data_IF_620877055872
#
_entry.id   IF_620877055872
#
_cell.length_a   1.000
_cell.length_b   1.000
_cell.length_c   1.000
_cell.angle_alpha   90.00
_cell.angle_beta   90.00
_cell.angle_gamma   90.00
#
_symmetry.space_group_name_H-M   'P 1'
#
loop_
_entity.id
_entity.type
_entity.pdbx_description
1 polymer ?
#
# COMPACT_ATOMS: atom_id res chain seq x y z
N UNK A 1 -2.80 8.37 6.52
CA UNK A 1 -2.07 8.35 7.49
C UNK A 1 -2.49 8.93 8.57
N UNK A 2 -3.26 8.45 9.50
CA UNK A 2 -4.21 9.68 11.08
C UNK A 2 -2.85 8.69 12.28
N UNK A 3 -3.29 9.13 13.38
CA UNK A 3 -2.51 8.65 14.73
C UNK A 3 -2.89 7.03 14.56
N UNK A 4 -4.26 6.88 14.91
CA UNK A 4 -4.69 5.17 14.47
C UNK A 4 -3.80 4.02 13.91
N UNK A 5 -3.82 5.19 12.47
CA UNK A 5 -2.67 4.15 11.41
C UNK A 5 -1.74 4.27 11.38
N UNK A 6 -1.50 5.10 12.08
CA UNK A 6 0.36 5.04 12.52
C UNK A 6 0.43 4.02 13.86
N UNK A 7 -0.52 3.85 14.87
CA UNK A 7 -0.31 2.87 15.65
C UNK A 7 -0.40 1.70 15.70
N UNK A 8 -1.50 1.13 14.92
CA UNK A 8 -1.87 0.03 13.94
C UNK A 8 -0.88 -0.45 13.57
N UNK A 9 -0.38 0.40 12.38
CA UNK A 9 1.02 -0.61 11.87
C UNK A 9 2.21 -0.72 12.30
N UNK A 10 2.27 0.15 13.25
CA UNK A 10 3.15 0.19 14.51
C UNK A 10 3.28 -1.27 15.04
N UNK A 11 2.42 -1.61 15.35
CA UNK A 11 1.75 -2.29 16.59
C UNK A 11 2.27 -4.10 15.61
N UNK A 12 1.25 -3.66 14.60
CA UNK A 12 1.12 -4.99 13.61
C UNK A 12 2.63 -5.19 12.90
N UNK A 13 3.59 -4.66 12.83
CA UNK A 13 5.66 -4.89 12.82
C UNK A 13 6.22 -5.23 14.11
N UNK A 14 5.51 -4.49 15.24
CA UNK A 14 6.68 -4.80 16.52
C UNK A 14 6.24 -6.27 16.93
N UNK A 15 4.59 -6.70 16.96
CA UNK A 15 4.29 -7.64 17.83
C UNK A 15 3.69 -8.80 16.87
N UNK A 16 3.39 -8.23 15.32
CA UNK A 16 2.97 -9.08 14.39
C UNK A 16 3.56 -9.46 13.53
N UNK A 17 3.01 -10.16 12.20
CA UNK A 17 3.78 -10.01 11.09
C UNK A 17 4.15 -9.61 9.69
N UNK A 18 3.68 -8.09 9.68
CA UNK A 18 3.76 -7.28 9.18
C UNK A 18 4.75 -6.94 9.22
N UNK A 19 5.60 -6.69 7.84
CA UNK A 19 7.06 -6.79 7.55
C UNK A 19 7.75 -5.68 6.66
N UNK A 20 6.56 -4.83 6.02
CA UNK A 20 7.19 -3.38 5.26
C UNK A 20 5.78 -3.05 5.39
N UNK A 21 5.74 -1.36 5.23
CA UNK A 21 4.60 -0.59 5.23
C UNK A 21 4.80 0.91 4.23
N UNK A 22 3.81 1.31 3.46
CA UNK A 22 3.59 2.34 3.12
C UNK A 22 3.44 3.79 3.24
N UNK A 23 3.90 5.21 3.54
CA UNK A 23 3.46 5.86 4.61
C UNK A 23 3.14 6.95 3.23
N UNK A 24 1.71 7.66 3.35
CA UNK A 24 1.09 8.74 2.92
C UNK A 24 1.47 10.23 2.94
N UNK A 25 2.93 10.50 2.30
CA UNK A 25 3.44 11.82 2.74
C UNK A 25 2.70 12.83 2.76
N UNK A 26 1.07 13.19 2.09
CA UNK A 26 0.18 13.97 2.09
C UNK A 26 -0.50 14.23 3.34
N UNK A 27 -0.32 12.94 3.94
CA UNK A 27 -1.23 12.94 5.71
C UNK A 27 -0.33 13.66 6.98
N UNK A 28 -1.64 14.62 7.65
CA UNK A 28 -0.71 15.49 8.37
C UNK A 28 -0.41 14.55 9.51
N UNK A 29 -0.49 13.71 9.89
CA UNK A 29 0.36 12.54 10.93
C UNK A 29 1.54 11.98 10.35
N UNK A 30 2.07 12.32 9.40
CA UNK A 30 3.47 12.10 8.56
C UNK A 30 4.63 12.23 10.20
N UNK A 31 4.68 13.39 10.82
CA UNK A 31 5.59 13.81 11.48
C UNK A 31 5.72 12.96 12.44
N UNK A 32 4.97 12.51 12.60
CA UNK A 32 4.72 11.88 14.02
C UNK A 32 5.06 10.47 13.99
N UNK A 33 4.62 9.73 12.82
CA UNK A 33 5.85 8.46 12.41
C UNK A 33 6.86 8.58 12.10
N UNK A 34 7.60 9.81 11.48
CA UNK A 34 9.07 9.77 11.51
C UNK A 34 9.78 9.98 12.97
N UNK A 35 8.75 9.74 13.71
CA UNK A 35 9.83 10.08 15.13
C UNK A 35 9.66 8.84 15.44
N UNK A 36 9.16 7.86 15.13
CA UNK A 36 9.10 6.26 15.61
C UNK A 36 10.11 5.50 14.34
N UNK A 37 10.61 5.94 12.97
CA UNK A 37 11.65 5.91 11.91
C UNK A 37 12.95 6.36 12.72
N UNK A 38 12.87 7.73 13.40
CA UNK A 38 14.21 8.28 13.90
C UNK A 38 14.96 7.02 14.58
N UNK A 39 13.90 5.92 15.66
CA UNK A 39 14.50 4.86 16.79
C UNK A 39 14.55 3.58 15.99
N UNK A 40 13.78 3.77 14.85
CA UNK A 40 13.78 2.46 13.94
C UNK A 40 13.97 2.41 12.35
N UNK A 41 15.81 2.36 12.46
CA UNK A 41 16.50 2.54 11.18
C UNK A 41 15.84 1.48 9.89
N UNK A 42 15.85 0.41 10.65
CA UNK A 42 15.39 -0.78 9.94
C UNK A 42 14.04 -1.32 9.24
N UNK A 43 13.46 -0.26 9.93
CA UNK A 43 11.83 -0.45 9.69
C UNK A 43 11.87 -0.33 7.59
N UNK A 44 10.68 -1.45 7.31
CA UNK A 44 11.03 -1.41 5.74
C UNK A 44 9.85 -0.10 5.06
N UNK A 45 9.66 0.92 4.88
CA UNK A 45 9.18 1.67 5.01
C UNK A 45 9.14 2.42 3.29
N UNK A 46 7.92 2.47 2.61
CA UNK A 46 7.94 3.05 1.46
C UNK A 46 6.70 4.05 1.75
N UNK A 47 7.02 4.26 0.12
CA UNK A 47 5.68 5.28 0.15
C UNK A 47 4.43 5.10 -0.08
N UNK A 48 3.35 5.56 0.12
CA UNK A 48 1.91 4.82 -0.74
C UNK A 48 1.60 6.43 -1.62
N UNK A 49 1.96 6.31 -2.50
CA UNK A 49 1.60 7.44 -3.68
C UNK A 49 0.18 7.69 -3.33
N UNK A 50 0.02 8.73 -2.77
CA UNK A 50 -1.48 9.19 -2.35
C UNK A 50 -1.73 10.57 -3.55
N UNK A 51 -2.53 9.84 -4.52
CA UNK A 51 -3.62 11.25 -5.08
C UNK A 51 -4.72 11.68 -5.07
N UNK A 52 -5.31 10.90 -4.32
CA UNK A 52 -6.90 10.73 -3.60
C UNK A 52 -7.27 11.30 -1.96
N UNK A 53 -8.12 11.83 -1.72
CA UNK A 53 -8.19 11.65 -0.67
C UNK A 53 -9.88 11.92 -0.26
N UNK A 54 -10.37 10.54 -0.02
CA UNK A 54 -11.50 9.80 0.26
C UNK A 54 -12.19 10.44 1.34
N UNK A 55 -11.60 10.53 2.29
CA UNK A 55 -12.47 10.64 3.80
C UNK A 55 -12.88 12.09 4.14
N UNK A 56 -14.14 12.09 4.35
CA UNK A 56 -15.15 13.19 4.37
C UNK A 56 -14.70 14.52 5.46
N UNK A 57 -13.87 13.59 6.62
CA UNK A 57 -13.90 14.39 8.04
C UNK A 57 -12.29 15.05 8.10
N UNK A 58 -11.23 14.02 7.41
CA UNK A 58 -10.10 14.13 7.62
C UNK A 58 -9.69 14.19 5.65
N UNK A 59 -9.23 15.59 5.38
CA UNK A 59 -8.60 15.85 4.02
C UNK A 59 -7.48 16.30 3.84
N UNK A 60 -6.33 15.53 2.89
CA UNK A 60 -5.51 16.35 2.72
C UNK A 60 -5.24 16.57 0.79
N UNK A 61 -4.77 17.65 1.20
CA UNK A 61 -3.94 18.05 -0.11
C UNK A 61 -3.19 17.91 -0.79
N UNK A 62 -2.64 17.89 -2.32
CA UNK A 62 -0.82 17.32 -3.02
C UNK A 62 -0.13 18.60 -2.69
N UNK A 63 1.19 17.75 -1.85
CA UNK A 63 2.38 18.68 -1.67
C UNK A 63 2.60 19.75 -2.53
N UNK A 64 2.75 19.36 -3.94
CA UNK A 64 2.85 20.74 -5.08
C UNK A 64 2.00 21.72 -5.12
N UNK A 65 0.73 21.61 -3.84
CA UNK A 65 -0.55 22.79 -4.08
C UNK A 65 -1.06 23.25 -5.34
N UNK A 66 -2.17 23.67 -4.98
CA UNK A 66 -3.52 24.13 -6.10
C UNK A 66 -2.35 24.37 -7.42
N UNK A 67 -1.35 25.98 -6.97
CA UNK A 67 -1.00 26.70 -8.21
C UNK A 67 -0.45 25.13 -9.47
N UNK A 68 0.56 24.66 -8.88
CA UNK A 68 1.42 23.61 -10.00
C UNK A 68 0.56 22.73 -10.30
N UNK A 69 -0.46 21.91 -9.61
CA UNK A 69 -1.07 20.75 -9.88
C UNK A 69 -2.77 21.36 -9.99
N UNK A 70 -3.06 21.76 -10.59
CA UNK A 70 -5.18 22.46 -10.10
C UNK A 70 -5.71 21.17 -10.94
N UNK A 71 -5.14 20.03 -11.45
CA UNK A 71 -6.03 19.14 -12.05
C UNK A 71 -5.96 18.02 -10.59
N UNK A 72 -5.23 17.97 -9.83
CA UNK A 72 -5.34 17.49 -8.49
C UNK A 72 -6.21 17.95 -7.54
N UNK A 73 -6.90 18.85 -7.90
CA UNK A 73 -7.26 19.70 -6.64
C UNK A 73 -9.31 20.33 -6.76
N UNK A 74 -9.67 19.43 -5.32
CA UNK A 74 -10.88 19.91 -5.76
C UNK A 74 -11.72 21.30 -5.34
N UNK A 75 -12.98 21.36 -5.13
CA UNK A 75 -13.31 22.55 -4.83
C UNK A 75 -13.13 23.44 -3.10
N UNK A 76 -12.90 22.02 -2.65
CA UNK A 76 -12.23 22.16 -1.07
C UNK A 76 -10.42 22.76 -0.80
N UNK A 77 -9.72 22.58 -1.82
CA UNK A 77 -8.63 22.63 -1.70
C UNK A 77 -8.17 21.36 -1.22
N UNK A 78 -8.25 20.46 -1.11
CA UNK A 78 -7.96 19.29 -1.15
C UNK A 78 -7.93 18.07 -2.28
N UNK A 79 -6.99 17.60 -2.50
CA UNK A 79 -7.05 15.90 -3.49
C UNK A 79 -8.64 15.45 -4.02
N UNK A 80 -8.88 14.62 -5.04
CA UNK A 80 -10.58 14.71 -5.33
C UNK A 80 -10.54 13.36 -4.30
N UNK A 81 -12.02 12.89 -4.66
CA UNK A 81 -12.42 11.92 -3.08
C UNK A 81 -12.46 10.19 -4.13
N UNK A 82 -12.06 10.24 -5.49
CA UNK A 82 -11.86 9.21 -5.86
C UNK A 82 -10.88 8.99 -7.11
N UNK A 83 -10.68 7.83 -7.52
CA UNK A 83 -9.33 7.26 -8.60
C UNK A 83 -10.49 7.91 -9.94
N UNK A 84 -11.61 8.01 -9.80
CA UNK A 84 -12.37 8.63 -11.26
C UNK A 84 -12.18 9.71 -11.66
N UNK A 85 -12.36 11.16 -10.23
CA UNK A 85 -12.33 12.21 -10.44
C UNK A 85 -10.72 12.46 -10.85
N UNK A 86 -9.96 11.97 -10.06
CA UNK A 86 -8.40 12.33 -10.63
C UNK A 86 -8.51 11.87 -11.96
N UNK A 87 -8.54 10.63 -12.33
CA UNK A 87 -8.16 10.35 -13.29
C UNK A 87 -8.92 11.55 -14.49
N UNK A 88 -10.27 11.53 -14.33
CA UNK A 88 -10.74 12.92 -14.87
C UNK A 88 -10.28 14.42 -15.16
N UNK A 89 -9.53 14.75 -13.83
CA UNK A 89 -9.08 16.25 -13.45
C UNK A 89 -7.88 16.38 -14.33
N UNK A 90 -6.93 15.21 -13.42
CA UNK A 90 -5.35 15.26 -13.37
C UNK A 90 -5.07 15.10 -14.83
N UNK A 91 -3.54 15.68 -14.97
CA UNK A 91 -2.71 15.65 -16.29
C UNK A 91 -1.48 14.55 -15.37
N UNK A 92 -1.64 14.03 -16.69
CA UNK A 92 0.13 12.97 -15.92
C UNK A 92 1.37 13.82 -15.67
N UNK A 93 1.39 14.98 -16.64
CA UNK A 93 2.03 15.88 -15.58
C UNK A 93 2.25 16.16 -14.27
N UNK A 94 0.98 16.21 -13.87
CA UNK A 94 0.94 17.02 -12.55
C UNK A 94 0.88 15.32 -11.59
N UNK A 95 0.61 14.29 -12.13
CA UNK A 95 0.99 13.26 -11.41
C UNK A 95 2.45 12.78 -11.08
N UNK A 96 3.40 13.13 -12.03
CA UNK A 96 4.30 13.25 -12.27
C UNK A 96 4.78 13.82 -11.33
N UNK A 97 5.05 15.59 -10.94
CA UNK A 97 4.99 16.44 -10.45
C UNK A 97 4.80 15.75 -8.66
N UNK A 98 3.26 15.36 -8.62
CA UNK A 98 3.49 15.35 -7.18
C UNK A 98 3.74 13.84 -6.76
N UNK A 99 4.30 12.38 -7.55
CA UNK A 99 4.38 11.71 -6.99
C UNK A 99 6.51 12.29 -6.25
N UNK A 100 7.20 12.75 -7.75
CA UNK A 100 8.15 13.65 -7.01
C UNK A 100 8.19 14.00 -5.48
N UNK A 101 7.30 14.82 -5.34
CA UNK A 101 7.23 16.48 -4.27
C UNK A 101 7.17 15.03 -3.19
N UNK A 102 6.49 13.98 -3.27
CA UNK A 102 6.20 12.79 -1.89
C UNK A 102 7.55 12.19 -1.86
N UNK A 103 8.32 11.53 -2.99
CA UNK A 103 9.77 11.35 -2.73
C UNK A 103 10.87 12.18 -2.23
N UNK A 104 10.40 13.19 -3.00
CA UNK A 104 11.47 14.82 -2.22
C UNK A 104 10.76 15.03 -0.40
N UNK A 105 9.74 15.01 -0.59
CA UNK A 105 9.21 15.24 1.19
C UNK A 105 9.96 14.15 2.10
N UNK A 106 9.79 12.97 1.66
CA UNK A 106 10.42 11.91 2.81
C UNK A 106 11.70 12.06 2.93
N UNK A 107 12.67 12.36 1.88
CA UNK A 107 13.69 12.75 2.01
C UNK A 107 14.49 13.66 2.31
N UNK A 108 13.94 14.60 2.42
CA UNK A 108 13.74 15.52 3.16
C UNK A 108 14.00 15.57 4.96
N UNK A 109 12.81 14.71 4.89
CA UNK A 109 12.56 14.48 6.80
C UNK A 109 13.35 13.14 6.83
N UNK A 110 14.54 12.82 6.19
CA UNK A 110 15.40 12.28 6.20
C UNK A 110 15.62 10.37 6.00
N UNK A 111 14.44 10.33 5.20
CA UNK A 111 13.91 8.76 4.99
C UNK A 111 14.07 8.29 3.28
N UNK A 112 14.93 7.45 2.77
CA UNK A 112 14.98 7.35 1.78
C UNK A 112 13.77 5.93 1.57
N UNK A 113 12.98 6.11 1.05
CA UNK A 113 12.09 4.91 0.97
C UNK A 113 12.44 3.69 0.56
N UNK A 114 11.90 2.80 0.65
CA UNK A 114 12.58 1.29 0.42
C UNK A 114 11.78 0.94 -0.86
N UNK A 115 10.47 1.52 -1.05
CA UNK A 115 9.72 1.06 -2.59
C UNK A 115 8.56 2.14 -3.05
N UNK A 116 7.72 1.88 -3.88
CA UNK A 116 6.81 2.87 -4.32
C UNK A 116 5.53 1.73 -3.99
N UNK A 117 4.27 1.88 -4.07
CA UNK A 117 3.46 1.79 -4.31
C UNK A 117 2.02 2.88 -4.33
N UNK A 118 0.86 2.80 -4.56
CA UNK A 118 -0.50 3.77 -4.79
C UNK A 118 -1.58 3.48 -4.43
N UNK A 119 -1.97 4.47 -3.62
CA UNK A 119 -3.68 4.63 -2.73
C UNK A 119 -4.03 4.59 -3.56
N UNK A 120 -5.03 3.41 -3.28
CA UNK A 120 -6.57 3.12 -4.35
C UNK A 120 -6.06 2.94 -5.34
N UNK A 121 -4.82 2.31 -5.91
CA UNK A 121 -4.37 2.05 -7.06
C UNK A 121 -4.75 3.36 -8.42
N UNK A 122 -4.81 4.62 -7.89
CA UNK A 122 -4.97 5.78 -8.97
C UNK A 122 -3.91 5.63 -9.79
N UNK A 123 -2.24 5.08 -9.64
CA UNK A 123 -1.52 5.30 -10.92
C UNK A 123 -1.97 4.14 -11.61
N UNK A 124 -3.00 3.68 -11.67
CA UNK A 124 -3.75 2.44 -12.57
C UNK A 124 -4.26 2.92 -13.54
N UNK A 125 -5.41 3.76 -12.68
CA UNK A 125 -6.31 4.58 -13.44
C UNK A 125 -6.46 4.70 -15.15
N UNK A 126 -4.98 5.02 -15.88
CA UNK A 126 -4.88 5.85 -16.69
C UNK A 126 -3.58 4.94 -17.36
N UNK A 127 -3.40 4.73 -18.55
CA UNK A 127 -2.06 4.29 -18.98
C UNK A 127 -0.73 5.19 -19.04
N UNK A 128 -0.82 6.85 -18.68
CA UNK A 128 0.18 7.71 -19.03
C UNK A 128 0.18 7.82 -17.65
N UNK A 129 -0.65 7.51 -16.67
CA UNK A 129 -0.22 7.74 -15.13
C UNK A 129 0.49 6.30 -14.60
N UNK A 130 0.26 5.41 -15.68
CA UNK A 130 1.43 4.05 -14.86
C UNK A 130 2.07 4.69 -15.39
N UNK A 131 2.58 4.88 -16.77
CA UNK A 131 3.64 5.39 -17.54
C UNK A 131 4.36 6.71 -16.98
N UNK A 132 3.88 7.57 -15.74
CA UNK A 132 5.03 8.28 -15.18
C UNK A 132 5.54 7.52 -13.63
N UNK A 133 4.10 6.91 -13.50
CA UNK A 133 4.43 5.83 -12.07
C UNK A 133 6.09 4.93 -12.39
N UNK A 134 5.91 4.69 -13.40
CA UNK A 134 7.44 3.64 -13.73
C UNK A 134 8.35 4.46 -14.11
N UNK A 135 8.01 5.43 -14.85
CA UNK A 135 9.24 6.29 -15.10
C UNK A 135 10.30 7.13 -14.26
N UNK A 136 9.78 7.69 -12.97
CA UNK A 136 9.55 8.03 -11.70
C UNK A 136 10.81 6.65 -10.75
N UNK A 137 10.21 5.34 -10.94
CA UNK A 137 10.69 4.18 -9.95
C UNK A 137 12.03 4.16 -10.40
N UNK A 138 12.03 3.80 -12.33
CA UNK A 138 13.07 2.99 -12.66
C UNK A 138 14.13 4.72 -13.02
N UNK A 139 13.90 5.98 -12.90
CA UNK A 139 14.90 7.17 -12.98
C UNK A 139 15.35 7.01 -11.70
N UNK A 140 14.59 6.92 -10.10
CA UNK A 140 14.72 7.43 -8.76
C UNK A 140 15.56 5.59 -8.44
N UNK A 141 15.37 5.08 -9.06
CA UNK A 141 15.89 3.82 -8.63
C UNK A 141 15.06 2.98 -7.36
N UNK A 142 14.00 3.64 -7.09
CA UNK A 142 13.46 2.93 -6.09
C UNK A 142 12.99 1.77 -6.48
N UNK A 143 12.21 0.50 -5.78
CA UNK A 143 11.47 -0.70 -5.80
C UNK A 143 9.79 -0.11 -6.12
N UNK A 144 9.03 -1.17 -6.62
CA UNK A 144 7.80 -0.24 -7.28
C UNK A 144 7.22 -1.44 -7.26
N UNK A 145 5.77 -1.09 -6.52
CA UNK A 145 4.64 -2.26 -6.29
C UNK A 145 4.17 -2.75 -7.76
N UNK A 146 4.51 -3.52 -8.61
CA UNK A 146 3.66 -3.37 -9.63
C UNK A 146 4.11 -5.34 -10.04
N UNK A 147 2.85 -6.13 -10.37
CA UNK A 147 3.17 -7.25 -10.09
C UNK A 147 3.22 -7.86 -11.61
N UNK A 148 4.18 -8.47 -11.94
CA UNK A 148 5.23 -8.49 -13.16
C UNK A 148 5.13 -10.13 -13.61
N UNK A 149 5.00 -10.85 -12.30
CA UNK A 149 5.36 -12.24 -12.88
C UNK A 149 3.86 -13.29 -13.26
N UNK A 150 3.62 -14.11 -12.31
CA UNK A 150 2.31 -15.42 -12.57
C UNK A 150 1.00 -14.58 -12.53
N UNK A 151 0.86 -13.61 -11.81
CA UNK A 151 -0.28 -12.64 -11.37
C UNK A 151 -1.45 -13.50 -11.50
N UNK A 152 -1.33 -14.80 -10.57
CA UNK A 152 -2.57 -15.88 -11.00
C UNK A 152 -3.74 -14.64 -9.62
N UNK A 153 -3.41 -14.74 -8.34
CA UNK A 153 -4.27 -13.66 -7.67
C UNK A 153 -5.27 -12.12 -8.75
N UNK A 154 -4.17 -11.09 -8.67
CA UNK A 154 -4.41 -10.07 -9.33
C UNK A 154 -5.47 -10.23 -9.98
N UNK A 155 -5.58 -10.74 -11.41
CA UNK A 155 -6.04 -11.17 -12.73
C UNK A 155 -7.11 -11.77 -12.49
N UNK A 156 -7.04 -12.66 -11.30
CA UNK A 156 -8.45 -13.20 -10.80
C UNK A 156 -9.70 -11.65 -10.39
N UNK A 157 -9.05 -11.02 -9.38
CA UNK A 157 -9.90 -9.62 -8.74
C UNK A 157 -9.86 -8.61 -9.85
N UNK A 158 -9.28 -8.81 -10.92
CA UNK A 158 -9.35 -6.94 -11.61
C UNK A 158 -9.71 -7.60 -12.87
N UNK A 159 -10.45 -8.27 -13.18
CA UNK A 159 -10.83 -9.16 -14.53
C UNK A 159 -11.45 -8.00 -15.33
N UNK A 160 -11.80 -7.20 -14.76
CA UNK A 160 -12.75 -5.77 -15.82
C UNK A 160 -11.31 -4.78 -16.12
N UNK A 161 -10.26 -4.82 -15.26
CA UNK A 161 -8.99 -3.70 -15.84
C UNK A 161 -8.56 -3.88 -17.24
N UNK A 162 -8.65 -5.04 -18.11
CA UNK A 162 -8.56 -5.05 -19.10
C UNK A 162 -6.85 -5.71 -19.09
N UNK A 163 -6.03 -6.20 -18.07
CA UNK A 163 -4.81 -6.48 -17.79
C UNK A 163 -4.61 -7.98 -18.37
N UNK A 164 -4.15 -7.80 -18.84
CA UNK A 164 -3.18 -9.36 -19.23
C UNK A 164 -2.17 -9.57 -19.25
N UNK A 165 -1.47 -11.22 -18.63
CA UNK A 165 -0.32 -11.45 -18.59
C UNK A 165 0.93 -11.18 -19.05
N UNK A 166 0.81 -11.01 -20.91
CA UNK A 166 1.70 -10.48 -21.21
C UNK A 166 1.98 -9.10 -21.01
N UNK A 167 0.95 -8.21 -21.13
CA UNK A 167 1.04 -6.97 -20.62
C UNK A 167 1.79 -6.70 -18.87
N UNK A 168 1.77 -7.09 -18.11
CA UNK A 168 2.22 -6.94 -17.07
C UNK A 168 3.50 -7.75 -16.59
N UNK A 169 4.15 -9.03 -17.56
CA UNK A 169 5.41 -9.28 -18.09
C UNK A 169 6.10 -8.26 -19.05
N UNK A 170 5.20 -8.11 -19.81
CA UNK A 170 6.33 -6.85 -20.29
C UNK A 170 6.68 -6.17 -19.60
N UNK A 171 5.71 -5.52 -18.89
CA UNK A 171 6.47 -3.74 -17.85
C UNK A 171 7.66 -4.76 -16.81
N UNK A 172 7.66 -6.24 -16.31
CA UNK A 172 7.82 -7.03 -15.47
C UNK A 172 9.41 -6.74 -16.10
N UNK A 173 9.75 -7.27 -17.15
CA UNK A 173 11.36 -7.40 -17.94
C UNK A 173 11.84 -6.03 -17.55
N UNK A 174 10.93 -4.63 -18.45
CA UNK A 174 11.16 -3.23 -17.88
C UNK A 174 11.93 -2.94 -16.61
N UNK A 175 10.99 -3.22 -15.74
CA UNK A 175 11.67 -2.79 -14.49
C UNK A 175 12.71 -4.08 -14.00
N UNK A 176 12.81 -5.03 -14.52
CA UNK A 176 13.95 -5.87 -14.32
C UNK A 176 15.15 -5.72 -14.97
N UNK A 177 15.26 -5.54 -16.28
CA UNK A 177 16.12 -4.69 -17.20
C UNK A 177 17.06 -3.12 -16.31
N UNK A 178 15.89 -2.33 -16.08
CA UNK A 178 16.40 -1.42 -15.00
C UNK A 178 16.82 -1.61 -13.83
N UNK A 179 17.12 -2.85 -13.27
CA UNK A 179 17.39 -2.98 -11.84
C UNK A 179 16.76 -3.06 -11.00
N UNK A 180 15.11 -3.10 -11.02
CA UNK A 180 14.89 -3.01 -10.02
C UNK A 180 13.81 -4.45 -9.84
N UNK A 181 13.68 -5.08 -8.70
CA UNK A 181 12.92 -5.75 -8.52
C UNK A 181 12.08 -6.19 -8.99
N UNK A 182 10.96 -7.22 -9.01
CA UNK A 182 9.40 -7.62 -9.76
C UNK A 182 8.73 -8.19 -8.60
N UNK A 183 7.54 -7.96 -8.40
CA UNK A 183 6.82 -9.21 -7.35
C UNK A 183 6.02 -9.86 -8.42
N UNK A 184 6.32 -11.41 -7.89
CA UNK A 184 5.09 -12.05 -9.13
C UNK A 184 3.85 -11.98 -9.07
N UNK A 185 2.97 -11.87 -7.62
CA UNK A 185 1.31 -11.49 -7.17
C UNK A 185 1.44 -10.66 -6.74
N UNK A 186 0.23 -10.03 -6.76
CA UNK A 186 -0.66 -9.32 -5.65
C UNK A 186 -2.08 -9.94 -5.33
N UNK A 187 -1.93 -9.42 -3.91
CA UNK A 187 -3.09 -9.84 -3.01
C UNK A 187 -3.89 -8.62 -2.57
N UNK A 188 -4.98 -8.11 -3.30
CA UNK A 188 -5.48 -6.46 -2.56
C UNK A 188 -6.93 -6.90 -2.05
N UNK A 189 -7.66 -7.68 -1.79
CA UNK A 189 -9.27 -7.95 -1.29
C UNK A 189 -9.20 -8.12 0.16
N UNK A 190 -8.17 -7.98 0.87
CA UNK A 190 -8.59 -7.93 2.63
C UNK A 190 -9.45 -7.12 2.85
N UNK A 191 -9.41 -5.73 2.61
CA UNK A 191 -9.65 -4.65 2.75
C UNK A 191 -11.65 -4.80 2.59
N UNK A 192 -12.38 -5.63 2.11
CA UNK A 192 -13.77 -6.12 2.13
C UNK A 192 -14.27 -7.40 3.19
N UNK A 193 -12.75 -7.43 4.24
CA UNK A 193 -13.32 -8.40 4.86
C UNK A 193 -13.49 -8.14 6.57
N UNK A 194 -14.91 -7.97 6.90
CA UNK A 194 -15.54 -7.47 7.99
C UNK A 194 -15.91 -8.80 8.86
N UNK A 195 -16.80 -8.62 9.50
CA UNK A 195 -17.59 -9.74 10.76
C UNK A 195 -18.32 -10.81 9.59
N UNK A 196 -18.10 -11.87 10.60
CA UNK A 196 -18.61 -13.22 9.49
C UNK A 196 -19.94 -12.89 8.64
N UNK A 197 -20.17 -13.69 7.72
CA UNK A 197 -21.46 -13.61 6.34
C UNK A 197 -22.59 -13.84 7.38
N UNK A 198 -23.43 -12.27 7.11
CA UNK A 198 -24.64 -12.46 7.71
C UNK A 198 -24.82 -11.67 8.97
N UNK A 199 -24.18 -10.73 9.67
CA UNK A 199 -23.52 -10.24 10.70
C UNK A 199 -23.34 -9.33 10.70
N UNK A 200 -24.16 -8.20 10.83
CA UNK A 200 -23.60 -6.52 10.93
C UNK A 200 -22.61 -6.19 11.88
N UNK A 201 -22.94 -6.67 13.05
CA UNK A 201 -21.87 -6.68 14.28
C UNK A 201 -21.58 -7.97 14.66
N UNK A 202 -20.14 -8.01 15.19
CA UNK A 202 -19.39 -9.26 15.88
C UNK A 202 -18.21 -8.80 16.83
N UNK A 203 -18.44 -9.82 18.00
CA UNK A 203 -17.10 -9.40 18.98
C UNK A 203 -15.80 -9.56 18.44
N UNK A 204 -14.86 -9.10 18.61
CA UNK A 204 -13.23 -8.96 18.34
C UNK A 204 -13.16 -10.40 18.11
N UNK A 205 -13.38 -10.98 18.98
CA UNK A 205 -12.81 -12.84 18.98
C UNK A 205 -13.55 -13.44 17.34
N UNK A 206 -14.58 -13.10 17.07
CA UNK A 206 -15.35 -13.28 15.86
C UNK A 206 -14.50 -13.04 14.70
N UNK A 207 -14.30 -12.07 14.60
CA UNK A 207 -13.73 -10.85 13.89
C UNK A 207 -12.15 -11.26 13.25
N UNK A 208 -11.30 -11.71 14.53
CA UNK A 208 -10.48 -12.03 14.40
C UNK A 208 -10.90 -13.62 14.05
N UNK A 209 -10.93 -14.59 14.16
CA UNK A 209 -11.35 -15.56 13.73
C UNK A 209 -11.11 -16.16 12.59
N UNK A 210 -12.78 -14.81 12.15
CA UNK A 210 -12.67 -14.74 10.63
C UNK A 210 -12.01 -14.37 9.53
N UNK A 211 -10.95 -13.31 10.27
CA UNK A 211 -9.86 -12.76 9.34
C UNK A 211 -8.84 -13.21 8.95
N UNK A 212 -8.25 -13.82 10.28
CA UNK A 212 -6.95 -14.73 10.29
C UNK A 212 -7.00 -15.97 9.10
N UNK A 213 -8.72 -16.66 9.55
CA UNK A 213 -9.09 -17.78 8.39
C UNK A 213 -8.80 -17.08 7.04
N UNK A 214 -9.24 -16.14 6.64
CA UNK A 214 -9.13 -15.58 5.19
C UNK A 214 -7.48 -15.58 4.63
N UNK A 215 -6.79 -15.08 5.54
CA UNK A 215 -5.38 -14.83 5.56
C UNK A 215 -4.65 -16.03 5.55
N UNK A 216 -4.94 -17.28 6.20
CA UNK A 216 -4.20 -18.75 5.86
C UNK A 216 -5.26 -19.28 4.57
N UNK A 217 -6.36 -18.83 4.19
CA UNK A 217 -6.76 -19.24 3.01
C UNK A 217 -5.86 -18.58 1.83
N UNK A 218 -5.84 -17.54 1.73
CA UNK A 218 -5.02 -16.80 1.06
C UNK A 218 -3.73 -17.17 0.71
N UNK A 219 -2.94 -17.12 1.97
CA UNK A 219 -1.21 -17.62 1.98
C UNK A 219 -1.57 -19.07 1.37
N UNK A 220 -2.43 -20.06 1.56
CA UNK A 220 -2.40 -21.85 0.66
C UNK A 220 -2.71 -21.59 -0.68
N UNK A 221 -3.72 -20.51 -1.17
CA UNK A 221 -3.86 -20.18 -2.41
C UNK A 221 -2.80 -19.61 -3.23
N UNK A 222 -1.38 -19.09 -3.05
CA UNK A 222 -0.68 -18.70 -3.36
C UNK A 222 0.35 -19.48 -4.39
N UNK A 223 1.24 -19.17 -5.45
CA UNK A 223 1.74 -19.75 -6.33
C UNK A 223 3.60 -19.48 -5.70
N UNK A 224 4.24 -20.69 -6.16
CA UNK A 224 5.83 -20.07 -5.81
C UNK A 224 6.13 -18.65 -6.26
N UNK A 225 6.58 -17.84 -5.61
CA UNK A 225 6.93 -16.64 -5.77
C UNK A 225 6.85 -15.54 -4.74
N UNK A 226 7.14 -14.50 -5.49
CA UNK A 226 7.03 -13.08 -4.39
C UNK A 226 5.78 -12.72 -4.46
N UNK A 227 5.07 -12.67 -3.19
CA UNK A 227 3.76 -11.76 -3.40
C UNK A 227 3.50 -11.21 -2.55
N UNK A 228 2.99 -9.86 -2.94
CA UNK A 228 2.81 -8.71 -1.60
C UNK A 228 1.01 -8.82 -1.35
N UNK A 229 0.99 -8.97 -0.32
CA UNK A 229 -0.55 -9.11 0.44
C UNK A 229 -0.74 -7.83 1.34
N UNK A 230 -1.64 -7.06 0.71
CA UNK A 230 -2.34 -5.86 1.50
C UNK A 230 -2.89 -5.85 1.91
N UNK A 231 -2.88 -5.04 3.62
CA UNK A 231 -3.27 -4.82 4.63
C UNK A 231 -3.32 -3.77 5.06
N UNK A 232 -4.44 -3.27 5.85
CA UNK A 232 -4.46 -1.90 6.38
C UNK A 232 -4.84 -1.61 7.83
N UNK A 233 -3.45 -2.06 8.13
CA UNK A 233 -3.68 -1.89 9.64
C UNK A 233 -3.95 -0.71 10.64
N UNK A 234 -4.89 -0.22 11.55
CA UNK A 234 -5.15 0.64 12.23
C UNK A 234 -5.77 0.05 13.52
N UNK A 235 -5.40 1.08 14.45
CA UNK A 235 -6.05 0.56 15.98
C UNK A 235 -6.74 1.70 16.12
N UNK A 236 -8.60 1.73 16.00
CA UNK A 236 -9.09 2.87 16.36
C UNK A 236 -9.03 3.33 17.58
N UNK A 237 -8.97 4.37 17.94
CA UNK A 237 -9.83 5.33 19.24
C UNK A 237 -11.54 5.57 18.41
N UNK A 238 -11.66 6.42 19.83
CA UNK A 238 -13.19 6.67 19.68
C UNK A 238 -13.19 8.03 18.17
N UNK A 239 -12.18 8.46 18.04
CA UNK A 239 -12.02 9.42 17.39
C UNK A 239 -12.08 9.21 16.03
N UNK A 240 -11.69 8.05 15.51
CA UNK A 240 -11.40 6.99 14.22
C UNK A 240 -12.45 6.77 13.31
N UNK A 241 -14.14 6.79 13.96
CA UNK A 241 -15.17 6.48 13.63
C UNK A 241 -15.56 7.85 12.88
N UNK A 242 -14.69 9.11 13.42
CA UNK A 242 -15.32 10.61 12.57
C UNK A 242 -14.33 10.77 11.50
N UNK A 243 -13.33 9.74 11.32
CA UNK A 243 -12.46 9.93 9.89
C UNK A 243 -13.26 8.86 8.72
N UNK A 244 -12.80 8.03 9.49
CA UNK A 244 -13.66 6.76 8.49
C UNK A 244 -14.60 5.38 9.26
N UNK A 245 -15.72 4.81 8.25
CA UNK A 245 -16.28 3.85 9.14
C UNK A 245 -15.88 2.13 8.80
N UNK A 246 -14.23 2.43 8.34
CA UNK A 246 -13.52 1.06 8.00
C UNK A 246 -13.05 0.58 9.03
N UNK A 247 -13.27 1.27 10.21
CA UNK A 247 -12.61 0.87 11.93
C UNK A 247 -12.09 -0.68 11.71
N UNK A 248 -13.51 -1.19 11.93
CA UNK A 248 -13.70 -2.28 12.16
C UNK A 248 -12.81 -3.17 11.45
N UNK A 249 -12.88 -3.21 10.16
CA UNK A 249 -12.01 -4.47 8.90
C UNK A 249 -10.50 -3.86 9.06
N UNK A 250 -10.27 -2.52 9.43
CA UNK A 250 -8.60 -1.89 9.59
C UNK A 250 -8.53 -2.73 10.69
N UNK A 251 -8.75 -2.58 12.21
CA UNK A 251 -8.76 -3.35 13.25
C UNK A 251 -8.39 -4.94 13.04
N UNK A 252 -9.55 -5.30 12.33
CA UNK A 252 -8.98 -6.94 12.08
C UNK A 252 -7.36 -7.28 11.34
N UNK A 253 -7.41 -6.23 10.59
CA UNK A 253 -6.06 -6.47 10.01
C UNK A 253 -5.12 -6.32 11.05
N UNK A 254 -5.02 -5.73 11.58
CA UNK A 254 -3.97 -5.15 12.99
C UNK A 254 -3.89 -6.62 13.50
N UNK A 255 -4.92 -7.40 14.21
CA UNK A 255 -5.52 -8.38 14.96
C UNK A 255 -4.90 -9.78 14.57
N UNK A 256 -4.91 -9.43 13.56
CA UNK A 256 -4.86 -10.94 12.51
C UNK A 256 -3.42 -10.53 12.41
N UNK A 257 -2.56 -9.69 12.16
CA UNK A 257 -1.03 -9.74 11.89
C UNK A 257 -0.35 -10.09 13.16
N UNK A 258 -1.27 -10.03 14.42
CA UNK A 258 -0.62 -10.36 15.45
C UNK A 258 -1.20 -11.17 16.44
N UNK A 259 -2.24 -12.41 15.27
CA UNK A 259 -3.06 -13.93 16.08
C UNK A 259 -1.52 -14.77 16.45
N UNK A 260 -1.20 -15.17 17.28
CA UNK A 260 -0.35 -16.00 17.32
C UNK A 260 -0.56 -17.68 16.58
N UNK A 261 -2.29 -17.84 15.97
CA UNK A 261 -2.25 -18.61 15.45
C UNK A 261 -2.10 -18.52 13.77
N UNK A 262 -1.87 -17.13 13.14
CA UNK A 262 -1.39 -17.01 12.04
C UNK A 262 0.14 -16.96 12.36
N UNK A 263 0.58 -16.75 13.33
CA UNK A 263 2.10 -16.84 13.16
C UNK A 263 2.34 -17.55 13.09
N UNK A 264 1.79 -18.62 13.88
CA UNK A 264 2.57 -20.37 13.97
C UNK A 264 1.79 -21.17 12.72
N UNK A 265 0.93 -20.65 11.98
CA UNK A 265 0.58 -21.19 10.48
C UNK A 265 1.93 -20.76 9.95
N UNK A 266 2.05 -19.87 9.30
CA UNK A 266 3.03 -18.73 8.63
C UNK A 266 5.02 -19.80 8.95
N UNK A 267 4.84 -19.93 9.82
CA UNK A 267 6.30 -20.51 10.61
C UNK A 267 6.25 -22.80 10.48
N UNK A 268 5.50 -22.82 10.60
CA UNK A 268 4.45 -24.21 10.54
C UNK A 268 4.84 -24.90 8.75
N UNK A 269 4.35 -23.55 8.33
CA UNK A 269 4.19 -23.82 6.36
C UNK A 269 5.68 -23.59 5.70
N UNK A 270 6.44 -22.58 6.58
CA UNK A 270 7.78 -22.35 6.20
C UNK A 270 7.62 -21.12 5.13
N UNK A 271 6.61 -20.45 5.21
CA UNK A 271 6.39 -19.56 4.30
C UNK A 271 7.24 -18.15 4.86
N UNK A 272 8.05 -17.78 3.60
CA UNK A 272 9.27 -16.74 3.99
C UNK A 272 8.44 -14.95 3.68
N UNK A 273 9.01 -14.35 5.10
CA UNK A 273 8.35 -13.27 5.10
C UNK A 273 9.71 -12.62 4.64
N UNK A 274 9.75 -11.37 3.56
CA UNK A 274 10.89 -10.61 3.00
C UNK A 274 10.51 -9.13 3.20
N UNK A 275 11.20 -8.77 3.41
CA UNK A 275 10.95 -7.13 3.06
C UNK A 275 11.30 -6.22 1.34
N UNK A 276 10.91 -5.33 1.03
CA UNK A 276 11.62 -4.28 0.16
C UNK A 276 13.00 -4.08 0.12
N UNK A 277 13.24 -4.28 0.93
CA UNK A 277 14.70 -3.82 1.22
C UNK A 277 15.61 -4.82 0.92
N UNK A 278 15.58 -6.16 1.46
CA UNK A 278 15.94 -7.18 1.62
C UNK A 278 15.76 -8.31 -0.60
N UNK A 279 14.56 -7.39 -0.93
CA UNK A 279 14.62 -8.09 -2.67
C UNK A 279 14.95 -7.28 -3.13
N UNK A 280 15.26 -5.45 -2.57
CA UNK A 280 16.19 -4.91 -3.79
C UNK A 280 17.58 -4.83 -3.62
N UNK A 281 18.18 -5.42 -2.01
CA UNK A 281 19.28 -5.82 -1.84
C UNK A 281 19.55 -7.28 -2.95
N UNK A 282 18.93 -8.29 -3.27
CA UNK A 282 19.04 -9.53 -3.74
C UNK A 282 19.16 -9.40 -5.14
N UNK A 283 18.25 -8.15 -5.86
CA UNK A 283 18.49 -8.26 -7.30
C UNK A 283 19.33 -7.52 -7.35
N UNK A 284 20.37 -6.15 -6.58
CA UNK A 284 21.71 -5.70 -7.07
C UNK A 284 22.59 -7.20 -6.72
N UNK A 285 22.47 -8.06 -6.52
CA UNK A 285 23.21 -8.80 -5.89
C UNK A 285 23.73 -9.92 -7.32
N UNK A 286 22.12 -9.73 -8.29
CA UNK A 286 22.13 -10.38 -9.58
C UNK A 286 22.89 -10.08 -10.71
N UNK A 287 23.80 -10.09 -11.07
CA UNK A 287 24.62 -9.41 -12.14
C UNK A 287 23.84 -9.50 -13.78
#
# INVERSE_FOLDING_TARGET
MSYDSNHGAIKAMEEGVANSLSMMMPCPWIPDFFKYLETHPQTDAGLHLTLTSEWKGYRWGPLMGKPAVPGLVDKQGAMWPSVRATATNASADEIEKEIRAQIDRSRTMGWEPTHLDTHMGTVFARKDFLERYLKVAMEEKIPVMFPGGHNSMILQTEKDAGLTIEMTTAVGKQLWAAGLPVIDDLHNVSYGWGCPAGKKDCSDAELLASKTKKYIETIESLKPGLTMVIMHCTWPSEIFKYISDSGIVRKSDTMSMMDPVFQKYLADNKIILTTWREVGKRRKELK
#
